data_IF_070018535885
#
_entry.id   IF_070018535885
#
_cell.length_a   1.000
_cell.length_b   1.000
_cell.length_c   1.000
_cell.angle_alpha   90.00
_cell.angle_beta   90.00
_cell.angle_gamma   90.00
#
_symmetry.space_group_name_H-M   'P 1'
#
loop_
_entity.id
_entity.type
_entity.pdbx_description
1 polymer ?
#
# COMPACT_ATOMS: atom_id res chain seq x y z
N UNK A 1 21.22 -17.19 -4.26
CA UNK A 1 19.92 -17.67 -5.02
C UNK A 1 20.38 -17.18 -6.42
N UNK A 2 19.96 -17.86 -7.87
CA UNK A 2 20.30 -17.37 -8.38
C UNK A 2 18.61 -16.87 -9.48
N UNK A 3 19.43 -16.38 -10.60
CA UNK A 3 17.42 -15.48 -11.11
C UNK A 3 16.98 -16.37 -11.45
N UNK A 4 17.31 -17.75 -11.54
CA UNK A 4 16.24 -19.04 -12.06
C UNK A 4 15.67 -20.28 -10.55
N UNK A 5 16.52 -19.85 -9.63
CA UNK A 5 16.36 -20.20 -8.62
C UNK A 5 15.21 -19.48 -7.86
N UNK A 6 15.16 -17.99 -8.10
CA UNK A 6 14.00 -16.80 -7.16
C UNK A 6 12.79 -17.15 -8.05
N UNK A 7 12.77 -17.52 -9.33
CA UNK A 7 11.57 -17.52 -10.52
C UNK A 7 11.34 -19.22 -10.10
N UNK A 8 12.09 -20.27 -9.74
CA UNK A 8 11.27 -21.53 -9.64
C UNK A 8 10.62 -21.48 -8.14
N UNK A 9 11.24 -20.35 -7.09
CA UNK A 9 10.49 -20.46 -5.84
C UNK A 9 9.49 -19.75 -5.67
N UNK A 10 9.46 -18.50 -6.64
CA UNK A 10 8.11 -17.47 -6.85
C UNK A 10 7.14 -18.36 -7.53
N UNK A 11 7.37 -18.96 -8.57
CA UNK A 11 5.96 -19.50 -9.03
C UNK A 11 5.70 -20.82 -8.09
N UNK A 12 6.51 -21.61 -7.23
CA UNK A 12 5.90 -22.55 -6.02
C UNK A 12 4.85 -22.05 -5.31
N UNK A 13 5.80 -20.67 -5.02
CA UNK A 13 4.72 -19.76 -3.76
C UNK A 13 3.53 -19.12 -4.65
N UNK A 14 3.30 -18.92 -5.72
CA UNK A 14 2.35 -17.72 -6.36
C UNK A 14 1.26 -19.08 -6.99
N UNK A 15 1.76 -20.52 -7.36
CA UNK A 15 0.52 -21.04 -7.88
C UNK A 15 -1.00 -21.30 -7.47
N UNK A 16 -0.98 -21.28 -6.61
CA UNK A 16 -2.49 -21.59 -5.73
C UNK A 16 -3.00 -20.50 -6.01
N UNK A 17 -2.77 -19.24 -5.86
CA UNK A 17 -3.30 -17.88 -6.67
C UNK A 17 -3.41 -17.05 -7.76
N UNK A 18 -2.38 -17.57 -8.25
CA UNK A 18 -1.73 -16.95 -10.11
C UNK A 18 -1.13 -17.96 -10.68
N UNK A 19 -2.32 -19.30 -11.21
CA UNK A 19 -1.34 -20.20 -12.15
C UNK A 19 -1.10 -19.08 -13.37
N UNK A 20 -1.55 -18.05 -14.14
CA UNK A 20 -0.66 -17.26 -14.95
C UNK A 20 1.08 -16.74 -14.66
N UNK A 21 1.09 -16.18 -13.39
CA UNK A 21 2.08 -15.55 -12.81
C UNK A 21 3.19 -17.37 -12.36
N UNK A 22 2.43 -18.06 -11.96
CA UNK A 22 3.49 -19.13 -12.11
C UNK A 22 3.93 -19.98 -13.35
N UNK A 23 3.06 -19.59 -14.17
CA UNK A 23 3.65 -20.23 -15.39
C UNK A 23 4.39 -19.20 -16.21
N UNK A 24 4.26 -17.44 -16.17
CA UNK A 24 5.40 -17.39 -16.67
C UNK A 24 6.87 -17.60 -15.72
N UNK A 25 6.47 -17.65 -14.53
CA UNK A 25 7.92 -17.76 -13.75
C UNK A 25 8.66 -19.41 -13.71
N UNK A 26 7.66 -19.95 -14.38
CA UNK A 26 8.65 -21.57 -14.75
C UNK A 26 9.23 -21.72 -16.47
N UNK A 27 8.27 -20.45 -17.07
CA UNK A 27 8.89 -20.33 -18.56
C UNK A 27 10.32 -19.61 -19.17
N UNK A 28 10.52 -19.14 -17.99
CA UNK A 28 12.04 -18.56 -18.02
C UNK A 28 13.58 -19.51 -18.27
N UNK A 29 13.56 -19.12 -19.90
CA UNK A 29 14.50 -19.70 -20.56
C UNK A 29 16.21 -19.00 -20.26
N UNK A 30 17.06 -19.22 -21.06
CA UNK A 30 18.68 -18.91 -20.61
C UNK A 30 18.82 -17.46 -21.54
N UNK A 31 17.81 -17.14 -22.99
CA UNK A 31 17.31 -15.86 -23.03
C UNK A 31 16.64 -14.91 -22.20
N UNK A 32 15.80 -15.30 -21.94
CA UNK A 32 15.19 -14.13 -20.58
C UNK A 32 16.04 -13.61 -19.25
N UNK A 33 16.90 -14.79 -18.96
CA UNK A 33 18.04 -14.97 -17.69
C UNK A 33 19.02 -13.72 -18.20
N UNK A 34 19.38 -13.81 -19.57
CA UNK A 34 20.61 -13.18 -20.05
C UNK A 34 20.29 -11.48 -20.08
N UNK A 35 18.72 -11.40 -20.71
CA UNK A 35 18.03 -9.81 -20.36
C UNK A 35 18.20 -9.41 -19.52
N UNK A 36 17.27 -10.42 -18.37
CA UNK A 36 17.25 -10.08 -16.58
C UNK A 36 18.54 -9.11 -16.42
N UNK A 37 19.86 -10.24 -16.57
CA UNK A 37 20.99 -9.63 -16.15
C UNK A 37 21.72 -8.15 -16.65
N UNK A 38 20.95 -7.73 -17.20
CA UNK A 38 21.25 -6.47 -18.09
C UNK A 38 20.81 -5.29 -17.28
N UNK A 39 19.83 -5.61 -16.75
CA UNK A 39 18.94 -4.60 -15.30
C UNK A 39 20.28 -5.03 -13.86
N UNK A 40 19.95 -4.16 -12.71
CA UNK A 40 20.72 -4.36 -11.56
C UNK A 40 19.69 -5.84 -10.73
N UNK A 41 20.02 -6.20 -9.89
CA UNK A 41 19.19 -7.34 -9.51
C UNK A 41 18.27 -6.65 -8.73
N UNK A 42 18.29 -6.17 -8.04
CA UNK A 42 16.73 -4.64 -7.89
C UNK A 42 15.91 -5.17 -8.93
N UNK A 43 16.07 -4.60 -10.12
CA UNK A 43 14.79 -4.70 -11.11
C UNK A 43 14.46 -6.51 -11.79
N UNK A 44 15.41 -7.49 -10.85
CA UNK A 44 15.08 -8.61 -11.46
C UNK A 44 13.97 -9.30 -10.75
N UNK A 45 13.13 -8.75 -10.20
CA UNK A 45 12.07 -9.68 -9.73
C UNK A 45 10.97 -9.71 -10.36
N UNK A 46 10.54 -11.28 -10.03
CA UNK A 46 9.07 -11.23 -10.91
C UNK A 46 8.07 -10.62 -11.05
N UNK A 47 7.74 -10.04 -10.28
CA UNK A 47 6.27 -9.26 -9.94
C UNK A 47 6.58 -8.07 -10.85
N UNK A 48 7.41 -7.13 -11.08
CA UNK A 48 8.15 -6.31 -11.95
C UNK A 48 8.30 -6.46 -13.13
N UNK A 49 8.86 -8.14 -13.95
CA UNK A 49 8.65 -8.11 -14.88
C UNK A 49 7.58 -8.37 -15.90
N UNK A 50 6.82 -9.25 -14.52
CA UNK A 50 5.43 -9.43 -15.48
C UNK A 50 4.44 -8.24 -15.31
N UNK A 51 5.04 -7.22 -14.29
CA UNK A 51 3.91 -5.97 -15.06
C UNK A 51 4.21 -5.18 -16.02
N UNK A 52 6.18 -5.21 -15.90
CA UNK A 52 6.55 -4.59 -17.63
C UNK A 52 6.06 -5.42 -18.69
N UNK A 53 5.73 -6.77 -18.85
CA UNK A 53 5.53 -7.68 -19.76
C UNK A 53 4.11 -7.51 -19.91
N UNK A 54 3.56 -7.21 -19.07
CA UNK A 54 1.48 -6.49 -19.44
C UNK A 54 1.74 -5.45 -20.34
N UNK A 55 2.61 -4.12 -19.25
CA UNK A 55 2.78 -3.19 -20.15
C UNK A 55 3.10 -3.25 -21.52
N UNK A 56 3.83 -4.16 -21.54
CA UNK A 56 4.49 -4.33 -23.57
C UNK A 56 3.48 -5.34 -24.11
N UNK A 57 2.41 -5.33 -23.25
CA UNK A 57 1.30 -5.87 -24.57
C UNK A 57 1.46 -7.78 -24.19
N UNK A 58 2.36 -8.12 -23.17
CA UNK A 58 1.93 -9.84 -23.33
C UNK A 58 0.92 -10.18 -22.59
N UNK A 59 0.70 -11.04 -23.00
CA UNK A 59 -0.60 -11.56 -22.22
C UNK A 59 -0.51 -12.67 -21.40
N UNK A 60 -1.16 -12.43 -19.74
CA UNK A 60 -0.55 -13.60 -18.50
C UNK A 60 -1.60 -14.85 -19.10
N UNK A 61 -2.64 -14.95 -19.57
CA UNK A 61 -2.83 -16.20 -19.96
C UNK A 61 -2.33 -16.89 -21.03
N UNK A 62 -1.28 -16.65 -21.66
CA UNK A 62 -0.11 -17.29 -22.47
C UNK A 62 0.94 -17.32 -22.01
N UNK A 63 1.04 -18.67 -21.43
CA UNK A 63 3.03 -19.01 -20.88
C UNK A 63 3.82 -18.52 -21.84
N UNK A 64 3.82 -18.37 -23.34
CA UNK A 64 4.60 -17.96 -23.96
C UNK A 64 4.91 -16.61 -24.69
N UNK A 65 3.82 -15.60 -24.17
CA UNK A 65 3.87 -14.19 -24.10
C UNK A 65 5.09 -13.65 -23.99
N UNK A 66 5.50 -14.14 -22.95
CA UNK A 66 6.20 -13.75 -22.26
C UNK A 66 8.24 -14.10 -22.48
N UNK A 67 7.88 -15.15 -23.19
CA UNK A 67 9.30 -15.55 -24.29
C UNK A 67 9.40 -14.91 -25.41
N UNK A 68 8.01 -14.94 -26.28
CA UNK A 68 7.97 -14.50 -27.57
C UNK A 68 8.06 -12.48 -27.06
N UNK A 69 7.63 -12.00 -25.84
CA UNK A 69 8.81 -10.46 -25.81
C UNK A 69 9.91 -10.87 -25.71
N UNK A 70 10.17 -11.12 -25.13
CA UNK A 70 11.86 -11.32 -24.84
C UNK A 70 12.54 -11.70 -26.06
N UNK A 71 12.13 -12.27 -27.35
CA UNK A 71 12.46 -12.29 -28.26
C UNK A 71 12.29 -11.13 -29.37
N UNK A 72 11.10 -10.95 -29.57
CA UNK A 72 10.76 -9.59 -30.33
C UNK A 72 11.36 -8.06 -29.86
N UNK A 73 10.73 -8.01 -28.56
CA UNK A 73 11.28 -6.80 -27.88
C UNK A 73 12.29 -6.26 -26.91
N UNK A 74 13.34 -7.10 -26.82
CA UNK A 74 14.47 -7.24 -26.00
C UNK A 74 15.07 -5.63 -25.40
N UNK A 75 15.15 -4.96 -26.67
CA UNK A 75 15.49 -3.70 -26.28
C UNK A 75 14.61 -2.84 -25.36
N UNK A 76 13.38 -2.70 -25.58
CA UNK A 76 12.47 -2.15 -24.86
C UNK A 76 12.02 -2.77 -23.90
N UNK A 77 12.00 -4.11 -23.61
CA UNK A 77 12.07 -5.18 -22.28
C UNK A 77 13.20 -4.38 -21.38
N UNK A 78 14.53 -4.79 -21.31
CA UNK A 78 15.32 -3.91 -20.63
C UNK A 78 15.57 -2.46 -20.41
N UNK A 79 14.94 -1.69 -21.07
CA UNK A 79 14.65 0.02 -21.25
C UNK A 79 13.68 0.16 -19.79
N UNK A 80 12.33 -0.43 -20.23
CA UNK A 80 11.39 -0.57 -19.24
C UNK A 80 11.90 -1.06 -18.07
N UNK A 81 12.18 -2.51 -17.70
CA UNK A 81 12.36 -2.71 -16.53
C UNK A 81 13.68 -1.98 -15.81
N UNK A 82 14.45 -1.48 -16.45
CA UNK A 82 15.75 -0.55 -15.93
C UNK A 82 14.95 0.55 -15.06
N UNK A 83 13.66 1.33 -15.63
CA UNK A 83 13.08 2.25 -14.77
C UNK A 83 11.83 1.88 -14.31
N UNK A 84 11.43 0.58 -14.50
CA UNK A 84 9.90 0.33 -13.86
C UNK A 84 9.89 0.24 -12.30
N UNK A 85 8.71 1.04 -11.50
CA UNK A 85 8.78 0.26 -10.35
C UNK A 85 7.60 -0.08 -10.24
N UNK A 86 7.13 -1.26 -8.89
CA UNK A 86 6.04 -1.60 -8.47
C UNK A 86 5.38 -0.35 -7.26
N UNK A 87 4.45 0.11 -7.69
CA UNK A 87 3.42 1.02 -6.91
C UNK A 87 2.39 0.23 -6.40
N UNK A 88 2.79 -0.84 -4.96
CA UNK A 88 1.79 -1.63 -3.92
C UNK A 88 0.81 -0.41 -3.39
N UNK A 89 -0.50 0.25 -3.87
CA UNK A 89 -0.95 1.12 -3.39
C UNK A 89 -2.77 -0.01 -3.21
N UNK A 90 -2.76 -0.62 -2.10
CA UNK A 90 -3.80 -1.39 -1.84
C UNK A 90 -4.83 -0.85 -1.23
N UNK A 91 -6.24 -0.36 -1.36
CA UNK A 91 -6.95 -0.22 -0.45
C UNK A 91 -7.52 -0.50 0.40
N UNK A 92 -7.10 -1.91 0.71
CA UNK A 92 -7.17 -3.09 2.10
C UNK A 92 -6.88 -2.13 3.27
N UNK A 93 -5.68 -1.70 3.12
CA UNK A 93 -4.81 -1.03 4.01
C UNK A 93 -5.61 -0.25 4.96
N UNK A 94 -6.74 0.50 4.06
CA UNK A 94 -7.73 1.57 4.70
C UNK A 94 -8.17 0.35 6.57
N UNK A 95 -8.71 -0.79 5.87
CA UNK A 95 -8.90 -1.37 7.11
C UNK A 95 -8.52 -1.15 8.28
N UNK A 96 -7.51 -1.32 8.58
CA UNK A 96 -6.73 -1.19 9.72
C UNK A 96 -6.82 -0.04 10.16
N UNK A 97 -6.73 1.24 9.53
CA UNK A 97 -6.37 2.81 9.42
C UNK A 97 -7.54 3.37 9.67
N UNK A 98 -8.74 3.57 9.28
CA UNK A 98 -9.89 4.21 9.50
C UNK A 98 -9.74 4.15 10.71
N UNK A 99 -10.03 3.48 11.40
CA UNK A 99 -10.30 3.01 13.21
C UNK A 99 -9.33 4.27 13.53
N UNK A 100 -8.10 4.21 13.11
CA UNK A 100 -7.58 5.17 13.97
C UNK A 100 -7.40 6.56 13.19
N UNK A 101 -7.54 7.09 12.17
CA UNK A 101 -7.74 8.32 11.25
C UNK A 101 -9.59 8.57 11.93
N UNK A 102 -10.73 7.73 12.61
CA UNK A 102 -11.75 8.17 12.83
C UNK A 102 -11.60 8.45 14.88
N UNK A 103 -11.29 8.02 15.59
CA UNK A 103 -10.31 8.52 16.55
C UNK A 103 -9.33 9.85 16.61
N UNK A 104 -8.79 10.01 15.86
CA UNK A 104 -7.99 11.28 15.79
C UNK A 104 -8.68 12.43 15.52
N UNK A 105 -9.81 11.95 14.48
CA UNK A 105 -10.56 12.65 13.94
C UNK A 105 -11.51 13.54 14.75
N UNK A 106 -11.94 12.56 15.92
CA UNK A 106 -13.11 12.78 17.22
C UNK A 106 -12.17 13.37 18.25
N UNK A 107 -11.14 13.60 18.91
CA UNK A 107 -9.98 13.96 19.24
C UNK A 107 -9.97 15.49 18.64
N UNK A 108 -10.20 16.36 18.08
CA UNK A 108 -9.95 17.26 17.66
C UNK A 108 -10.93 17.88 17.02
N UNK A 109 -11.15 19.36 17.27
CA UNK A 109 -12.60 19.73 16.91
C UNK A 109 -12.13 20.54 15.51
N UNK A 110 -11.30 20.64 14.90
CA UNK A 110 -10.79 21.14 13.58
C UNK A 110 -10.98 19.80 12.40
N UNK A 111 -10.90 19.85 11.33
CA UNK A 111 -10.84 19.11 9.91
C UNK A 111 -9.38 18.29 9.83
N UNK A 112 -9.01 17.07 9.75
CA UNK A 112 -7.88 16.98 9.29
C UNK A 112 -7.56 17.37 8.23
N UNK A 113 -5.77 17.59 8.10
CA UNK A 113 -5.16 17.76 6.69
C UNK A 113 -4.81 16.43 6.56
N UNK A 114 -4.70 15.70 5.30
CA UNK A 114 -4.04 14.08 5.53
C UNK A 114 -2.42 13.89 4.30
N UNK A 115 -1.33 13.90 5.37
CA UNK A 115 -0.53 13.66 4.06
C UNK A 115 -0.32 12.05 4.04
N UNK A 116 -0.49 12.05 2.70
CA UNK A 116 -0.36 10.54 2.48
C UNK A 116 0.98 10.06 1.40
N UNK A 117 2.08 9.53 2.16
CA UNK A 117 3.96 9.16 1.74
C UNK A 117 3.47 8.04 1.31
N UNK A 118 4.20 7.74 0.46
CA UNK A 118 4.36 6.50 -0.77
C UNK A 118 2.68 6.71 -1.50
N UNK A 119 1.74 7.41 -1.38
CA UNK A 119 0.40 7.64 -1.97
C UNK A 119 0.50 7.06 -3.55
N UNK A 120 1.37 6.84 -3.88
CA UNK A 120 1.09 6.47 -5.57
C UNK A 120 -0.39 7.40 -6.16
N UNK A 121 -1.50 5.98 -6.23
CA UNK A 121 -2.44 7.43 -7.14
C UNK A 121 -3.82 7.89 -5.76
N UNK A 122 -3.09 7.45 -4.24
CA UNK A 122 -3.85 7.89 -3.05
C UNK A 122 -4.87 7.16 -2.83
N UNK A 123 -4.84 5.75 -3.04
CA UNK A 123 -6.16 4.99 -2.78
C UNK A 123 -6.20 4.82 -1.76
N UNK A 124 -5.36 5.29 -0.59
CA UNK A 124 -5.48 4.99 0.84
C UNK A 124 -5.61 6.55 1.27
N UNK A 125 -5.78 7.27 0.51
CA UNK A 125 -6.20 8.91 1.04
C UNK A 125 -7.40 9.11 0.86
N UNK A 126 -8.31 8.40 1.17
CA UNK A 126 -9.61 8.30 1.40
C UNK A 126 -10.18 7.74 2.62
N UNK A 127 -10.11 7.93 3.72
CA UNK A 127 -10.69 7.20 5.10
C UNK A 127 -12.14 7.84 5.26
N UNK A 128 -12.19 8.90 4.90
CA UNK A 128 -13.81 9.15 4.86
C UNK A 128 -14.32 9.05 3.99
N UNK A 129 -14.32 7.93 2.90
CA UNK A 129 -15.29 7.58 1.96
C UNK A 129 -15.23 6.01 1.91
N UNK A 130 -14.80 5.32 3.56
CA UNK A 130 -14.63 3.89 3.24
C UNK A 130 -15.96 3.51 4.82
N UNK A 131 -16.54 2.22 3.79
CA UNK A 131 -17.66 1.67 4.72
C UNK A 131 -17.09 0.64 5.46
N UNK A 132 -16.39 0.02 6.73
CA UNK A 132 -16.11 -1.31 7.60
C UNK A 132 -16.49 -2.06 7.80
N UNK A 133 -17.08 -3.34 7.28
CA UNK A 133 -17.20 -3.89 8.35
C UNK A 133 -16.30 -4.95 9.25
N UNK A 134 -16.58 -4.76 10.33
CA UNK A 134 -15.36 -5.46 11.58
C UNK A 134 -16.22 -6.70 11.42
N UNK A 135 -15.43 -8.13 10.97
CA UNK A 135 -15.90 -9.12 11.23
C UNK A 135 -15.35 -10.44 12.40
N UNK A 136 -16.51 -10.62 13.58
CA UNK A 136 -15.38 -11.20 14.41
C UNK A 136 -16.29 -12.71 15.45
N UNK A 137 -15.80 -13.40 15.95
CA UNK A 137 -16.66 -14.16 16.78
C UNK A 137 -17.71 -14.10 17.25
N UNK A 138 -17.81 -12.76 17.77
CA UNK A 138 -18.82 -12.01 18.45
C UNK A 138 -20.16 -11.40 17.50
N UNK A 139 -19.54 -11.70 16.13
CA UNK A 139 -20.70 -10.73 15.07
C UNK A 139 -20.06 -9.92 14.09
N UNK A 140 -20.50 -9.44 13.29
CA UNK A 140 -20.21 -8.06 12.75
C UNK A 140 -20.60 -6.62 12.66
N UNK A 141 -19.77 -5.79 13.27
CA UNK A 141 -19.56 -4.71 13.72
C UNK A 141 -19.21 -3.53 12.48
N UNK A 142 -20.13 -2.64 12.31
CA UNK A 142 -20.17 -1.76 10.83
C UNK A 142 -19.30 -0.38 11.06
N UNK A 143 -19.06 0.35 10.62
CA UNK A 143 -18.28 1.84 11.18
C UNK A 143 -18.40 2.42 9.58
N UNK A 144 -19.12 3.48 9.62
CA UNK A 144 -19.90 4.00 8.40
C UNK A 144 -19.71 5.00 8.54
N UNK A 145 -18.14 5.62 7.83
CA UNK A 145 -17.15 6.91 7.61
C UNK A 145 -17.48 7.43 6.81
N UNK A 146 -18.27 6.76 5.70
CA UNK A 146 -18.64 7.29 4.39
C UNK A 146 -19.65 7.99 4.09
N UNK A 147 -20.43 8.85 4.23
CA UNK A 147 -21.56 9.10 4.20
C UNK A 147 -21.82 9.58 2.34
N UNK A 148 -20.75 10.08 1.82
CA UNK A 148 -21.46 9.79 0.32
C UNK A 148 -20.66 9.30 -0.44
N UNK A 149 -21.02 8.80 -1.82
CA UNK A 149 -20.64 8.44 -2.86
C UNK A 149 -19.32 8.97 -3.69
N UNK A 150 -18.52 8.43 -4.28
CA UNK A 150 -18.38 7.46 -4.34
C UNK A 150 -17.70 6.89 -3.08
N UNK A 151 -18.20 5.70 -2.85
CA UNK A 151 -17.50 5.39 -1.62
C UNK A 151 -16.59 3.75 -1.32
N UNK A 152 -15.71 3.39 -0.55
CA UNK A 152 -15.39 2.00 -0.63
C UNK A 152 -15.96 1.14 0.58
N UNK A 153 -16.33 -0.13 0.03
CA UNK A 153 -17.10 -1.33 1.40
C UNK A 153 -15.66 -2.70 1.39
N UNK A 154 -15.24 -2.20 2.73
CA UNK A 154 -14.31 -3.30 2.72
C UNK A 154 -14.55 -4.22 4.20
N UNK A 155 -14.77 -5.57 4.20
CA UNK A 155 -14.67 -6.09 5.49
C UNK A 155 -12.98 -6.74 6.05
N UNK A 156 -13.30 -6.55 7.12
CA UNK A 156 -11.74 -6.76 7.65
C UNK A 156 -12.37 -8.34 8.89
N UNK A 157 -11.11 -8.90 9.08
CA UNK A 157 -11.55 -9.80 10.37
C UNK A 157 -10.67 -9.39 11.12
N UNK A 158 -10.98 -9.41 12.51
CA UNK A 158 -10.97 -8.48 13.60
C UNK A 158 -10.94 -9.39 15.02
N UNK A 159 -9.94 -9.32 15.74
CA UNK A 159 -9.64 -9.86 17.29
C UNK A 159 -9.21 -9.16 18.01
N UNK A 160 -9.38 -8.88 18.97
CA UNK A 160 -8.63 -8.60 20.37
C UNK A 160 -9.20 -7.21 20.79
N UNK A 161 -8.92 -6.31 21.42
CA UNK A 161 -9.58 -5.19 21.94
C UNK A 161 -9.91 -4.10 20.97
N UNK A 162 -10.83 -4.32 20.54
CA UNK A 162 -12.11 -3.86 19.48
C UNK A 162 -11.80 -2.74 19.85
N UNK A 163 -11.38 -1.53 18.25
CA UNK A 163 -12.30 -0.16 18.62
C UNK A 163 -13.75 0.20 18.30
N UNK A 164 -13.78 1.07 19.58
CA UNK A 164 -15.45 1.49 19.07
C UNK A 164 -16.09 1.43 17.83
N UNK A 165 -17.46 1.38 17.53
CA UNK A 165 -17.64 1.63 16.12
C UNK A 165 -17.61 3.35 15.73
N UNK A 166 -17.59 3.54 14.53
CA UNK A 166 -17.65 5.07 14.06
C UNK A 166 -18.87 4.89 13.12
N UNK A 167 -19.59 6.00 13.42
CA UNK A 167 -20.57 6.75 12.93
C UNK A 167 -20.53 8.21 12.47
N UNK A 168 -19.40 8.68 12.78
CA UNK A 168 -19.50 9.88 12.83
C UNK A 168 -18.62 9.83 11.52
N UNK A 169 -19.05 10.98 10.30
CA UNK A 169 -18.10 11.49 9.23
C UNK A 169 -16.75 11.53 9.70
N UNK A 170 -16.03 11.01 9.21
CA UNK A 170 -14.35 11.93 9.52
C UNK A 170 -14.43 13.13 8.39
N UNK A 171 -14.12 14.19 9.06
CA UNK A 171 -13.72 15.75 8.12
C UNK A 171 -12.39 15.97 7.75
N UNK A 172 -12.28 15.95 6.51
CA UNK A 172 -10.59 15.97 6.03
C UNK A 172 -10.87 17.72 5.04
N UNK A 173 -10.52 18.14 5.50
CA UNK A 173 -9.90 19.68 4.62
C UNK A 173 -9.00 19.96 3.29
N UNK A 174 -8.44 18.60 3.22
CA UNK A 174 -7.33 18.58 2.60
C UNK A 174 -6.49 17.57 2.58
N UNK A 175 -5.72 17.24 1.64
CA UNK A 175 -5.10 15.76 1.24
C UNK A 175 -3.92 16.26 0.04
N UNK A 176 -2.60 15.75 1.06
CA UNK A 176 -1.59 15.92 0.30
C UNK A 176 -1.35 14.20 -0.03
N UNK A 177 -0.62 13.97 -1.35
CA UNK A 177 -0.27 12.70 -1.46
C UNK A 177 1.60 13.04 -1.97
N UNK A 178 2.29 12.54 -1.56
CA UNK A 178 3.54 12.57 -1.52
C UNK A 178 4.16 11.39 -2.05
N UNK A 179 4.56 11.43 -2.95
CA UNK A 179 5.26 10.01 -3.93
C UNK A 179 5.95 10.29 -5.15
N UNK A 180 7.43 9.42 -5.10
CA UNK A 180 8.13 9.95 -5.98
C UNK A 180 7.94 9.51 -7.19
N UNK A 181 6.77 9.10 -7.84
CA UNK A 181 6.34 8.39 -9.15
C UNK A 181 4.57 8.64 -9.05
N UNK A 182 3.75 10.03 -8.71
CA UNK A 182 3.14 9.99 -8.38
C UNK A 182 2.18 9.07 -9.58
N UNK A 183 0.77 8.90 -9.55
CA UNK A 183 -0.05 8.85 -10.52
C UNK A 183 -1.04 9.16 -10.09
N UNK A 184 -1.49 10.18 -11.44
CA UNK A 184 -2.46 10.48 -12.00
C UNK A 184 -3.89 10.12 -11.71
N UNK A 185 -4.92 10.14 -10.46
CA UNK A 185 -6.08 9.64 -10.82
C UNK A 185 -7.30 9.84 -11.77
N UNK A 186 -7.29 10.65 -12.68
CA UNK A 186 -7.55 11.23 -13.47
C UNK A 186 -6.89 11.03 -15.28
N UNK A 187 -5.57 10.29 -15.07
CA UNK A 187 -5.66 9.84 -15.97
C UNK A 187 -5.89 8.88 -16.81
N UNK A 188 -5.63 8.62 -17.94
CA UNK A 188 -5.93 7.58 -18.72
C UNK A 188 -5.50 6.37 -18.12
N UNK A 189 -4.39 5.96 -17.92
CA UNK A 189 -3.56 5.26 -17.68
C UNK A 189 -3.70 4.32 -16.44
N UNK A 190 -4.27 5.17 -15.35
CA UNK A 190 -4.30 5.01 -13.98
C UNK A 190 -4.35 3.95 -13.79
N UNK A 191 -5.67 3.40 -13.49
CA UNK A 191 -6.07 1.76 -13.35
C UNK A 191 -4.91 0.80 -13.63
N UNK A 192 -4.52 1.18 -14.97
CA UNK A 192 -3.95 0.12 -15.44
C UNK A 192 -2.26 0.22 -15.25
N UNK A 193 -1.61 1.16 -14.23
CA UNK A 193 -0.76 1.48 -13.69
C UNK A 193 -0.88 1.19 -12.46
N UNK A 194 -2.07 1.20 -11.79
CA UNK A 194 -2.20 0.19 -10.38
C UNK A 194 -2.22 -1.26 -10.55
N UNK A 195 -3.49 -1.72 -11.43
CA UNK A 195 -3.46 -2.57 -11.16
C UNK A 195 -2.49 -4.31 -11.89
N UNK A 196 -0.98 -3.43 -12.36
CA UNK A 196 -0.04 -4.21 -12.62
C UNK A 196 0.84 -5.12 -11.73
N UNK A 197 0.88 -3.93 -10.60
CA UNK A 197 0.92 -4.88 -9.06
C UNK A 197 0.26 -5.69 -8.51
N UNK A 198 -0.59 -5.87 -9.33
CA UNK A 198 -1.96 -7.50 -8.61
C UNK A 198 -1.63 -8.45 -9.63
N UNK A 199 -1.80 -9.90 -9.38
CA UNK A 199 -1.84 -10.75 -10.26
C UNK A 199 -3.44 -10.70 -11.13
N UNK A 200 -3.42 -11.00 -12.47
CA UNK A 200 -4.23 -10.44 -13.46
C UNK A 200 -5.88 -11.46 -13.08
N UNK A 201 -5.89 -12.95 -12.01
CA UNK A 201 -6.77 -13.49 -11.39
C UNK A 201 -7.26 -13.06 -10.15
N UNK A 202 -6.46 -11.86 -10.04
CA UNK A 202 -7.27 -11.28 -8.59
C UNK A 202 -8.68 -9.68 -8.58
N UNK A 203 -9.42 -10.71 -9.41
CA UNK A 203 -10.34 -10.02 -9.99
C UNK A 203 -11.53 -9.09 -8.95
N UNK A 204 -11.96 -9.47 -7.55
CA UNK A 204 -11.98 -8.79 -6.69
C UNK A 204 -11.10 -7.17 -6.07
N UNK A 205 -9.59 -7.65 -6.22
CA UNK A 205 -8.95 -6.54 -5.99
C UNK A 205 -8.77 -5.41 -7.02
N UNK A 206 -8.97 -5.83 -8.18
CA UNK A 206 -9.03 -5.06 -9.33
C UNK A 206 -10.49 -4.15 -9.17
N UNK A 207 -11.23 -5.01 -8.69
CA UNK A 207 -12.65 -4.23 -8.43
C UNK A 207 -12.89 -3.73 -7.89
N UNK A 208 -12.42 -3.33 -6.90
CA UNK A 208 -11.93 -3.00 -5.23
C UNK A 208 -11.34 -1.68 -5.80
N UNK A 209 -10.16 -1.47 -6.19
CA UNK A 209 -9.35 -0.36 -6.80
C UNK A 209 -9.70 0.69 -7.60
N UNK A 210 -10.41 0.00 -8.42
CA UNK A 210 -11.72 0.51 -9.70
C UNK A 210 -12.46 1.44 -9.11
N UNK A 211 -12.89 0.83 -7.76
CA UNK A 211 -13.97 1.36 -6.69
C UNK A 211 -13.18 2.48 -5.84
N UNK A 212 -12.04 2.29 -5.19
CA UNK A 212 -11.21 3.19 -4.35
C UNK A 212 -10.87 4.26 -5.39
N UNK A 213 -10.09 3.81 -6.73
CA UNK A 213 -9.91 5.16 -7.89
C UNK A 213 -10.95 5.95 -8.52
N UNK A 214 -12.36 5.57 -8.30
CA UNK A 214 -13.46 6.32 -8.20
C UNK A 214 -13.45 7.32 -7.16
N UNK A 215 -13.76 6.62 -6.00
CA UNK A 215 -13.94 7.30 -4.60
C UNK A 215 -12.95 8.86 -4.83
N UNK A 216 -11.11 8.06 -5.10
CA UNK A 216 -10.27 9.26 -5.07
C UNK A 216 -10.49 10.07 -5.64
N UNK A 217 -10.92 10.49 -7.35
CA UNK A 217 -11.51 11.15 -8.03
C UNK A 217 -12.38 12.29 -7.49
N UNK A 218 -12.83 11.75 -6.88
CA UNK A 218 -14.16 12.70 -6.36
C UNK A 218 -13.81 13.47 -5.07
N UNK A 219 -12.37 13.35 -4.37
CA UNK A 219 -11.70 14.11 -3.01
C UNK A 219 -10.01 14.09 -3.66
N UNK A 220 -9.46 14.48 -4.83
CA UNK A 220 -8.65 14.42 -5.71
C UNK A 220 -7.36 15.09 -4.69
N UNK A 221 -6.19 14.51 -4.01
CA UNK A 221 -5.37 14.58 -3.69
C UNK A 221 -4.03 16.00 -4.57
N UNK A 222 -3.68 17.01 -3.65
CA UNK A 222 -2.87 17.64 -4.32
C UNK A 222 -1.84 16.38 -3.97
N UNK A 223 -0.81 16.76 -5.48
CA UNK A 223 0.31 15.41 -5.65
C UNK A 223 1.57 16.12 -5.16
N UNK A 224 2.26 15.61 -4.61
CA UNK A 224 4.02 16.59 -4.54
C UNK A 224 4.38 15.53 -5.05
N UNK A 225 5.48 15.23 -6.18
CA UNK A 225 6.51 14.95 -6.43
C UNK A 225 7.83 14.85 -5.68
N UNK A 226 7.86 13.76 -4.50
CA UNK A 226 9.08 14.06 -3.94
C UNK A 226 9.26 12.55 -2.91
N UNK A 227 9.98 12.59 -1.90
CA UNK A 227 10.98 11.56 -1.35
C UNK A 227 10.68 11.73 0.17
N UNK A 228 10.17 11.24 1.20
CA UNK A 228 10.69 11.13 2.12
C UNK A 228 12.39 10.47 2.66
N UNK A 229 12.71 11.56 3.82
CA UNK A 229 12.41 12.13 5.04
C UNK A 229 12.56 13.81 3.93
N UNK A 230 13.40 14.11 2.79
CA UNK A 230 13.52 15.29 2.56
C UNK A 230 12.39 16.45 1.59
N UNK A 231 11.26 15.70 2.11
CA UNK A 231 10.22 16.55 0.89
C UNK A 231 9.16 16.41 1.90
N UNK A 232 9.29 15.66 3.00
CA UNK A 232 8.34 15.86 4.34
C UNK A 232 7.35 17.10 4.34
N UNK A 233 8.38 17.93 4.83
CA UNK A 233 8.19 19.19 5.06
C UNK A 233 7.27 20.42 4.22
N UNK A 234 7.90 19.86 2.95
CA UNK A 234 7.06 20.93 1.63
C UNK A 234 5.75 19.92 1.83
N UNK A 235 5.28 18.67 1.92
CA UNK A 235 4.13 18.37 1.77
C UNK A 235 3.11 18.59 3.15
N UNK A 236 3.38 19.02 4.32
CA UNK A 236 2.96 19.14 5.34
C UNK A 236 2.59 21.00 4.99
N UNK A 237 3.88 21.62 4.69
CA UNK A 237 3.30 22.75 4.48
C UNK A 237 2.52 23.78 3.16
N UNK A 238 2.02 22.14 2.65
CA UNK A 238 1.07 22.43 1.14
C UNK A 238 -0.84 22.18 1.83
N UNK A 239 -0.33 21.84 3.59
CA UNK A 239 -1.99 21.71 3.96
C UNK A 239 -2.34 22.91 4.38
N UNK A 240 -3.63 23.40 4.28
CA UNK A 240 -4.13 24.80 4.47
C UNK A 240 -4.09 25.58 6.23
N UNK A 241 -4.25 26.55 6.47
CA UNK A 241 -4.15 26.89 7.99
C UNK A 241 -5.61 26.36 8.15
N UNK A 242 -5.37 26.32 9.67
CA UNK A 242 -7.03 25.43 10.49
C UNK A 242 -7.41 24.15 9.99
N UNK A 243 -6.79 23.38 9.59
CA UNK A 243 -6.55 22.03 10.11
C UNK A 243 -5.33 21.08 10.64
N UNK A 244 -6.22 20.39 11.44
CA UNK A 244 -5.01 19.21 12.12
C UNK A 244 -4.17 18.10 11.01
N UNK A 245 -2.66 18.56 10.53
CA UNK A 245 -2.03 17.79 10.33
C UNK A 245 -1.93 16.05 10.58
N UNK A 246 -2.51 15.02 9.69
CA UNK A 246 -2.14 13.78 10.18
C UNK A 246 -1.52 13.01 9.07
N UNK A 247 -0.18 12.79 9.22
CA UNK A 247 0.69 11.96 8.24
C UNK A 247 0.25 10.65 7.91
N UNK A 248 0.00 9.94 6.65
CA UNK A 248 0.21 8.12 6.77
C UNK A 248 1.15 7.94 6.20
N UNK A 249 1.68 6.52 6.37
CA UNK A 249 2.41 5.91 5.48
C UNK A 249 1.57 4.29 5.65
N UNK A 250 1.64 3.70 4.58
CA UNK A 250 0.80 2.31 4.45
C UNK A 250 1.68 1.12 3.62
N UNK A 251 2.83 0.81 4.47
CA UNK A 251 3.55 0.54 4.20
C UNK A 251 4.50 0.76 2.83
N UNK A 252 4.84 2.23 3.07
CA UNK A 252 5.65 2.68 2.67
C UNK A 252 7.47 2.60 2.81
N UNK A 253 7.54 2.67 4.11
CA UNK A 253 8.95 3.17 5.01
C UNK A 253 9.87 1.91 4.56
N UNK A 254 9.54 0.94 3.93
CA UNK A 254 10.35 -0.56 3.69
C UNK A 254 11.07 -0.21 2.20
N UNK A 255 10.21 1.06 1.82
CA UNK A 255 10.98 1.39 0.53
C UNK A 255 12.41 2.22 0.88
N UNK A 256 12.07 3.08 2.31
CA UNK A 256 13.32 4.00 2.92
C UNK A 256 14.15 3.31 3.83
N UNK A 257 15.80 3.49 3.38
CA UNK A 257 16.64 3.18 3.53
C UNK A 257 16.96 3.29 5.26
N UNK A 258 17.29 2.60 6.22
CA UNK A 258 17.06 2.40 7.99
C UNK A 258 17.65 4.49 8.55
N UNK A 259 18.66 4.76 7.64
CA UNK A 259 18.91 5.97 8.18
C UNK A 259 18.30 6.99 8.03
N UNK A 260 17.72 6.80 6.52
CA UNK A 260 16.35 7.95 6.64
C UNK A 260 15.39 7.76 6.81
N UNK A 261 14.99 6.89 7.18
CA UNK A 261 13.62 6.19 7.73
C UNK A 261 13.68 6.76 9.28
N UNK A 262 14.54 6.80 10.20
CA UNK A 262 14.85 7.51 11.49
C UNK A 262 15.00 8.66 11.23
N UNK A 263 15.63 9.40 10.16
CA UNK A 263 15.24 10.64 9.84
C UNK A 263 13.78 11.37 9.71
N UNK A 264 12.95 10.40 9.03
CA UNK A 264 11.83 10.56 8.71
C UNK A 264 10.92 10.49 10.35
N UNK A 265 11.46 9.47 11.22
CA UNK A 265 10.51 9.31 12.55
C UNK A 265 10.92 10.72 13.03
N UNK A 266 12.18 10.74 12.95
CA UNK A 266 12.20 11.86 14.14
C UNK A 266 11.61 13.82 13.59
N UNK A 267 11.90 13.53 12.33
CA UNK A 267 11.18 15.05 11.41
C UNK A 267 9.49 15.24 11.90
N UNK A 268 9.02 13.93 11.91
CA UNK A 268 7.59 13.87 12.19
C UNK A 268 7.14 14.56 13.46
N UNK A 269 8.43 13.77 14.61
CA UNK A 269 8.49 14.12 16.02
C UNK A 269 8.88 15.71 15.84
N UNK A 270 9.58 16.40 15.47
CA UNK A 270 10.05 18.07 15.24
C UNK A 270 9.07 18.38 14.83
N UNK A 271 8.54 18.04 13.97
CA UNK A 271 7.29 19.19 12.89
C UNK A 271 5.76 18.55 14.70
N UNK A 272 5.68 18.02 15.75
CA UNK A 272 4.87 17.68 16.07
C UNK A 272 3.11 17.62 15.36
N UNK A 273 3.08 16.46 14.43
CA UNK A 273 2.24 15.84 13.77
C UNK A 273 1.83 14.69 14.15
N UNK A 274 0.63 14.45 13.76
CA UNK A 274 0.17 13.07 14.70
C UNK A 274 0.76 11.97 13.11
N UNK A 275 0.56 11.01 13.46
CA UNK A 275 1.08 10.18 12.49
C UNK A 275 0.82 8.75 12.61
N UNK A 276 0.19 8.28 11.95
CA UNK A 276 -0.71 6.70 11.81
C UNK A 276 0.34 5.80 10.92
N UNK A 277 0.85 5.00 11.46
CA UNK A 277 1.76 3.96 10.30
C UNK A 277 1.38 2.60 10.17
N UNK A 278 1.25 1.74 9.21
CA UNK A 278 0.78 0.69 8.98
C UNK A 278 2.01 -0.06 7.79
N UNK A 279 3.16 -0.14 8.83
CA UNK A 279 4.55 -0.48 8.62
C UNK A 279 4.86 -1.95 8.69
N UNK A 280 5.72 -2.47 8.28
CA UNK A 280 5.92 -3.80 8.26
C UNK A 280 6.76 -4.26 9.97
N UNK A 281 6.14 -5.20 10.41
CA UNK A 281 6.61 -5.12 11.96
C UNK A 281 7.55 -5.53 12.29
N UNK A 282 8.52 -4.48 13.00
CA UNK A 282 9.66 -4.75 13.38
C UNK A 282 10.17 -3.47 13.06
N UNK A 283 10.00 -2.71 11.47
CA UNK A 283 10.81 -1.95 11.19
C UNK A 283 11.22 -0.68 12.00
N UNK A 284 10.61 -0.47 12.30
CA UNK A 284 10.46 0.78 13.50
C UNK A 284 11.13 0.88 14.74
N UNK A 285 12.01 0.53 15.34
CA UNK A 285 12.59 0.11 16.32
C UNK A 285 11.64 0.51 17.65
N UNK A 286 11.44 2.25 18.07
CA UNK A 286 10.57 2.46 18.74
C UNK A 286 9.19 2.21 19.22
N UNK A 287 8.62 1.85 17.49
CA UNK A 287 7.35 1.34 18.06
C UNK A 287 7.37 -0.13 18.38
N UNK A 288 8.45 -1.40 17.78
CA UNK A 288 8.39 -2.42 17.95
C UNK A 288 8.73 -2.51 19.31
N UNK A 289 9.63 -1.84 20.41
CA UNK A 289 9.95 -1.83 21.87
C UNK A 289 8.37 -1.28 22.31
N UNK A 290 7.20 -1.46 21.86
CA UNK A 290 6.17 -0.65 22.40
C UNK A 290 5.03 -2.54 22.33
N UNK A 291 5.28 -3.16 21.46
CA UNK A 291 4.56 -4.38 20.97
C UNK A 291 4.70 -5.44 22.30
N UNK A 292 3.52 -5.87 22.35
CA UNK A 292 3.52 -7.28 23.46
C UNK A 292 4.82 -8.10 22.84
N UNK A 293 5.24 -9.24 23.88
CA UNK A 293 6.00 -10.32 23.86
C UNK A 293 5.44 -11.05 23.08
N UNK A 294 4.15 -11.57 23.10
CA UNK A 294 3.39 -12.69 21.99
C UNK A 294 3.15 -11.97 20.19
N UNK A 295 3.45 -11.38 20.17
CA UNK A 295 3.80 -10.68 19.24
C UNK A 295 4.79 -11.17 18.14
N UNK A 296 4.30 -12.49 17.31
CA UNK A 296 5.54 -12.82 16.47
C UNK A 296 5.67 -12.36 14.85
N UNK A 297 6.76 -11.30 14.77
CA UNK A 297 6.95 -11.00 13.67
C UNK A 297 6.91 -11.77 12.28
N UNK A 298 7.11 -13.16 12.67
CA UNK A 298 7.05 -14.10 11.61
C UNK A 298 5.80 -14.39 10.83
N UNK A 299 5.08 -14.09 11.93
CA UNK A 299 3.66 -14.36 11.94
C UNK A 299 2.93 -13.75 10.77
N UNK A 300 2.12 -14.77 9.44
CA UNK A 300 1.94 -13.65 8.47
C UNK A 300 0.50 -12.68 8.73
N UNK A 301 -0.54 -13.08 10.21
CA UNK A 301 -1.01 -12.46 10.53
C UNK A 301 -0.59 -11.05 11.02
N UNK A 302 0.47 -11.02 11.64
CA UNK A 302 1.50 -9.72 12.29
C UNK A 302 2.45 -9.67 11.45
N UNK A 303 2.38 -9.12 10.14
CA UNK A 303 3.23 -8.58 8.97
C UNK A 303 3.17 -7.25 9.41
N UNK A 304 2.64 -6.68 9.15
CA UNK A 304 2.74 -5.08 10.16
C UNK A 304 2.30 -4.85 10.89
N UNK A 305 2.72 -3.76 11.71
CA UNK A 305 1.92 -3.09 13.01
C UNK A 305 1.45 -1.88 12.35
N UNK A 306 0.24 -1.73 13.20
CA UNK A 306 -0.43 -0.08 12.95
C UNK A 306 0.28 0.22 14.47
N UNK A 307 0.02 1.95 13.89
CA UNK A 307 0.62 2.37 15.56
C UNK A 307 0.42 4.00 15.10
N UNK A 308 -0.19 4.45 16.50
CA UNK A 308 -0.03 5.76 16.11
C UNK A 308 0.83 6.49 16.77
N UNK A 309 1.19 7.66 16.92
CA UNK A 309 2.07 8.73 17.30
C UNK A 309 3.56 7.01 17.90
N UNK A 310 4.03 6.71 17.60
CA UNK A 310 5.28 6.33 17.48
C UNK A 310 4.75 4.93 18.52
N UNK A 311 3.17 4.17 19.05
CA UNK A 311 2.68 3.59 19.91
C UNK A 311 2.16 2.47 19.09
N UNK A 312 2.50 1.12 18.96
CA UNK A 312 1.55 -0.05 18.27
C UNK A 312 0.20 -0.15 19.27
N UNK A 313 -0.66 -0.57 18.35
CA UNK A 313 -2.26 -0.20 18.48
C UNK A 313 -2.87 -1.69 17.91
N UNK A 314 -2.05 -2.03 16.76
CA UNK A 314 -2.57 -3.43 16.50
C UNK A 314 -1.53 -4.19 15.47
N UNK A 315 -1.61 -5.14 15.21
CA UNK A 315 -0.91 -5.55 13.89
C UNK A 315 -2.07 -6.55 13.12
N UNK A 316 -1.45 -6.84 11.75
CA UNK A 316 -2.33 -7.32 10.45
C UNK A 316 -1.18 -8.08 9.75
N UNK A 317 -2.08 -8.24 8.93
CA UNK A 317 -1.42 -9.46 7.49
C UNK A 317 -1.03 -8.24 6.42
N UNK A 318 -0.27 -8.71 5.60
CA UNK A 318 -0.09 -7.75 4.79
C UNK A 318 -0.82 -6.76 3.69
N UNK A 319 -1.86 -6.97 3.63
CA UNK A 319 -3.19 -6.21 2.53
C UNK A 319 -4.12 -5.71 3.80
N UNK A 320 -3.95 -5.88 4.78
CA UNK A 320 -5.15 -4.73 6.09
C UNK A 320 -6.57 -5.86 6.10
N UNK A 321 -6.56 -7.35 5.84
CA UNK A 321 -7.67 -7.78 5.90
C UNK A 321 -7.91 -8.66 7.08
N UNK A 322 -6.78 -8.99 7.98
CA UNK A 322 -7.15 -9.96 9.17
C UNK A 322 -6.42 -8.25 10.08
N UNK A 323 -6.70 -8.24 11.27
CA UNK A 323 -6.30 -7.53 12.60
C UNK A 323 -6.74 -8.14 13.39
N UNK A 324 -5.58 -8.17 14.86
CA UNK A 324 -5.25 -8.14 15.76
C UNK A 324 -5.26 -6.88 16.58
N UNK A 325 -6.15 -6.28 17.39
CA UNK A 325 -6.05 -4.73 18.04
C UNK A 325 -5.48 -5.33 19.25
N UNK A 326 -4.50 -5.09 19.68
CA UNK A 326 -3.77 -4.84 20.88
C UNK A 326 -4.02 -4.08 21.81
N UNK A 327 -4.77 -2.81 21.92
CA UNK A 327 -4.91 -1.98 23.06
C UNK A 327 -6.56 -0.88 21.89
N UNK A 328 -7.12 -0.43 23.22
CA UNK A 328 -8.14 0.42 22.83
C UNK A 328 -7.36 1.65 22.03
N UNK A 329 -8.06 2.58 21.31
CA UNK A 329 -7.78 3.70 20.97
C UNK A 329 -8.46 4.69 21.12
#
# INVERSE_FOLDING_TARGET
MTTRQRYAAYADRIAAVSPSYAAWARSLDDDLVALLDQVPPTRRQPELLFAVARRLGADPADPAALRALGREARPALVAALATATVQANDPRRLGPVVPLVAAVAGSVDRPLGLVDVGAAAGLCSIPDRVTLDHRSDEGTVRMHTAPEDPSVHLTVDVRGVLPQPATVPIRIAARVALDPHPIDPAGPDALDRLVQAVPPEALDRIALMRTALSATRAVPPVRITGRVPDDLDAALDALPDGCEPLVLTTGTLVYVPGAQRQRFVDRVRERGVRWIALERTGILDDVAATLPADVDPTDPAAFATLSLDGRALAVSDAFGTVVRWLRAV
#
